data_IF_139345701368
#
_entry.id   IF_139345701368
#
_cell.length_a   1.000
_cell.length_b   1.000
_cell.length_c   1.000
_cell.angle_alpha   90.00
_cell.angle_beta   90.00
_cell.angle_gamma   90.00
#
_symmetry.space_group_name_H-M   'P 1'
#
loop_
_entity.id
_entity.type
_entity.pdbx_description
1 polymer ?
#
# COMPACT_ATOMS: atom_id res chain seq x y z
N UNK A 1 -4.63 11.76 25.33
CA UNK A 1 -4.96 10.92 24.35
C UNK A 1 -6.42 11.18 24.23
N UNK A 2 -6.75 11.91 23.43
CA UNK A 2 -8.28 11.90 22.97
C UNK A 2 -8.45 11.43 21.87
N UNK A 3 -9.08 10.13 21.53
CA UNK A 3 -9.88 9.73 20.52
C UNK A 3 -11.25 9.93 20.19
N UNK A 4 -11.34 10.15 19.11
CA UNK A 4 -12.75 10.54 18.08
C UNK A 4 -13.02 9.21 17.22
N UNK A 5 -14.20 9.01 17.07
CA UNK A 5 -14.82 7.18 16.53
C UNK A 5 -15.97 8.37 15.37
N UNK A 6 -15.51 7.79 13.95
CA UNK A 6 -16.37 8.36 13.50
C UNK A 6 -16.83 7.43 12.17
N UNK A 7 -17.91 6.91 12.85
CA UNK A 7 -19.05 5.67 12.08
C UNK A 7 -19.60 6.59 10.83
N UNK A 8 -19.50 5.04 10.04
CA UNK A 8 -20.15 5.24 8.88
C UNK A 8 -20.87 4.22 8.34
N UNK A 9 -22.35 4.45 7.84
CA UNK A 9 -23.31 3.55 7.26
C UNK A 9 -23.18 2.61 6.44
N UNK A 10 -22.30 2.89 5.73
CA UNK A 10 -21.78 1.89 4.78
C UNK A 10 -20.45 1.83 4.38
N UNK A 11 -19.89 0.75 4.21
CA UNK A 11 -18.62 0.17 3.71
C UNK A 11 -17.75 1.25 2.45
N UNK A 12 -17.32 1.93 2.86
CA UNK A 12 -16.96 3.16 1.82
C UNK A 12 -15.70 2.98 1.28
N UNK A 13 -15.13 1.32 1.43
CA UNK A 13 -13.54 1.17 0.87
C UNK A 13 -12.33 1.74 1.41
N UNK A 14 -11.15 1.62 0.99
CA UNK A 14 -9.82 1.98 1.71
C UNK A 14 -9.93 3.33 1.34
N UNK A 15 -9.95 4.25 -0.06
CA UNK A 15 -9.74 5.96 0.02
C UNK A 15 -10.60 6.65 0.66
N UNK A 16 -12.13 6.24 0.58
CA UNK A 16 -13.12 6.77 1.07
C UNK A 16 -13.01 7.19 2.45
N UNK A 17 -12.89 5.96 3.17
CA UNK A 17 -12.48 5.58 4.63
C UNK A 17 -12.14 6.40 5.01
N UNK A 18 -10.81 6.31 4.75
CA UNK A 18 -9.50 7.24 5.15
C UNK A 18 -9.70 8.51 4.61
N UNK A 19 -10.51 9.25 4.05
CA UNK A 19 -10.74 10.97 3.32
C UNK A 19 -11.25 11.35 4.50
N UNK A 20 -12.50 9.98 4.97
CA UNK A 20 -13.64 11.01 5.81
C UNK A 20 -13.09 11.49 7.10
N UNK A 21 -11.88 10.36 7.53
CA UNK A 21 -10.99 10.90 9.19
C UNK A 21 -10.06 11.88 8.78
N UNK A 22 -9.55 12.09 7.03
CA UNK A 22 -8.64 12.98 6.95
C UNK A 22 -9.74 14.76 7.06
N UNK A 23 -10.33 14.58 6.53
CA UNK A 23 -11.43 15.78 6.35
C UNK A 23 -11.82 15.89 8.19
N UNK A 24 -12.31 15.16 9.06
CA UNK A 24 -12.45 15.30 10.28
C UNK A 24 -10.93 15.88 11.27
N UNK A 25 -10.38 15.41 10.58
CA UNK A 25 -8.85 16.08 10.58
C UNK A 25 -8.54 17.09 10.99
N UNK A 26 -8.79 17.73 9.52
CA UNK A 26 -8.38 18.89 8.96
C UNK A 26 -9.82 20.02 9.83
N UNK A 27 -10.71 19.75 9.70
CA UNK A 27 -11.54 20.42 10.47
C UNK A 27 -11.77 20.50 11.59
N UNK A 28 -11.66 19.97 12.04
CA UNK A 28 -11.31 19.72 13.73
C UNK A 28 -9.88 20.85 14.33
N UNK A 29 -8.62 20.06 13.58
CA UNK A 29 -7.61 20.13 14.18
C UNK A 29 -6.67 21.09 13.37
N UNK A 30 -5.71 22.28 13.37
CA UNK A 30 -5.02 21.90 12.51
C UNK A 30 -3.30 21.53 12.27
N UNK A 31 -3.53 19.71 11.81
CA UNK A 31 -2.44 19.22 12.22
C UNK A 31 -1.23 19.36 10.54
N UNK A 32 -0.40 19.66 11.66
CA UNK A 32 0.90 19.82 10.34
C UNK A 32 1.25 18.43 9.71
N UNK A 33 0.59 17.25 10.24
CA UNK A 33 0.69 15.62 9.73
C UNK A 33 -0.36 15.27 10.12
N UNK A 34 -0.37 14.58 8.93
CA UNK A 34 -2.06 12.87 9.28
C UNK A 34 -1.07 11.91 9.12
N UNK A 35 -1.44 11.02 10.00
CA UNK A 35 -0.98 9.47 9.43
C UNK A 35 -2.33 8.66 9.28
N UNK A 36 -2.03 8.00 8.04
CA UNK A 36 -3.29 7.18 7.76
C UNK A 36 -3.11 5.78 7.40
N UNK A 37 -3.02 5.11 8.88
CA UNK A 37 -2.45 4.06 9.39
C UNK A 37 -3.62 2.69 9.21
N UNK A 38 -3.40 1.52 8.84
CA UNK A 38 -4.33 0.64 8.92
C UNK A 38 -4.32 -0.07 10.36
N UNK A 39 -5.79 -0.31 11.02
CA UNK A 39 -5.99 -1.23 12.41
C UNK A 39 -4.98 -1.91 13.05
N UNK A 40 -4.13 -2.97 11.90
CA UNK A 40 -3.19 -3.48 12.37
C UNK A 40 -1.79 -3.03 12.34
N UNK A 41 -1.66 -1.71 12.20
CA UNK A 41 -0.08 -1.17 12.54
C UNK A 41 -0.13 -0.41 14.08
N UNK A 42 1.01 -1.04 14.51
CA UNK A 42 1.54 -0.69 16.04
C UNK A 42 3.08 -0.28 15.76
N UNK A 43 2.52 1.50 16.52
CA UNK A 43 4.12 2.35 16.81
C UNK A 43 4.54 1.65 17.78
N UNK A 44 5.75 1.45 17.77
CA UNK A 44 6.84 0.83 19.26
C UNK A 44 8.15 2.14 18.96
N UNK A 45 7.76 2.74 18.28
CA UNK A 45 8.36 3.83 18.45
C UNK A 45 8.83 5.19 19.26
N UNK A 46 8.87 5.40 20.41
CA UNK A 46 8.43 6.50 21.40
C UNK A 46 8.67 7.88 20.51
N UNK A 47 9.52 8.04 20.23
CA UNK A 47 10.17 9.11 19.63
C UNK A 47 9.70 9.29 17.99
N UNK A 48 9.29 8.61 17.46
CA UNK A 48 7.97 8.82 16.12
C UNK A 48 7.88 10.48 15.96
N UNK A 49 7.34 10.85 16.61
CA UNK A 49 6.96 12.11 16.14
C UNK A 49 7.51 12.94 16.79
N UNK A 50 8.61 12.86 16.77
CA UNK A 50 9.99 14.10 16.90
C UNK A 50 10.72 13.80 15.72
N UNK A 51 11.18 12.21 15.69
CA UNK A 51 12.10 12.43 14.06
C UNK A 51 11.54 12.33 12.91
N UNK A 52 9.83 12.38 13.13
CA UNK A 52 8.90 12.56 11.69
C UNK A 52 9.33 14.28 11.74
N UNK A 53 9.11 15.18 13.12
CA UNK A 53 9.66 16.51 12.93
C UNK A 53 10.75 16.98 11.85
N UNK A 54 11.92 16.77 12.93
CA UNK A 54 13.34 16.72 12.57
C UNK A 54 13.67 16.25 11.16
N UNK A 55 12.92 15.40 10.41
CA UNK A 55 12.72 14.66 8.85
C UNK A 55 12.26 16.25 8.27
N UNK A 56 11.14 16.00 8.52
CA UNK A 56 10.51 17.50 7.55
C UNK A 56 11.21 18.74 7.87
N UNK A 57 11.73 19.06 8.60
CA UNK A 57 13.12 20.29 8.89
C UNK A 57 13.96 20.23 7.56
N UNK A 58 15.15 18.87 8.24
CA UNK A 58 15.76 19.19 7.21
C UNK A 58 15.68 18.14 5.99
N UNK A 59 13.97 18.03 5.50
CA UNK A 59 13.88 17.51 4.25
C UNK A 59 12.31 17.40 3.69
N UNK A 60 11.81 18.65 3.03
CA UNK A 60 10.48 18.80 2.81
C UNK A 60 9.77 17.57 2.17
N UNK A 61 8.75 17.18 2.47
CA UNK A 61 8.28 16.15 1.30
C UNK A 61 6.40 16.20 1.85
N UNK A 62 5.89 15.66 1.10
CA UNK A 62 4.16 16.09 0.87
C UNK A 62 3.87 14.67 1.49
N UNK A 63 4.39 13.49 1.30
CA UNK A 63 4.03 12.34 1.68
C UNK A 63 5.52 11.37 2.28
N UNK A 64 5.14 10.84 3.15
CA UNK A 64 6.43 9.80 3.96
C UNK A 64 5.54 8.57 4.53
N UNK A 65 6.49 7.52 3.73
CA UNK A 65 6.40 6.27 4.46
C UNK A 65 7.76 5.71 5.27
N UNK A 66 7.89 5.22 6.56
CA UNK A 66 8.90 4.79 7.24
C UNK A 66 8.90 3.48 7.05
N UNK A 67 10.01 3.01 7.50
CA UNK A 67 10.19 1.11 7.71
C UNK A 67 9.29 0.59 7.97
N UNK A 68 8.11 -0.43 7.12
CA UNK A 68 7.13 -1.06 7.73
C UNK A 68 7.60 -2.56 7.98
N UNK A 69 7.98 -3.31 9.31
CA UNK A 69 8.16 -4.70 9.20
C UNK A 69 7.07 -5.78 9.71
N UNK A 70 7.36 -6.49 9.37
CA UNK A 70 6.12 -7.63 9.62
C UNK A 70 6.30 -7.82 11.76
N UNK A 71 5.80 -8.58 11.80
CA UNK A 71 5.68 -9.39 13.56
C UNK A 71 6.91 -10.06 13.37
N UNK A 72 7.53 -10.81 12.73
CA UNK A 72 8.83 -11.28 12.72
C UNK A 72 10.12 -10.57 12.57
N UNK A 73 9.54 -9.48 12.52
CA UNK A 73 10.74 -8.32 11.87
C UNK A 73 11.74 -8.55 10.78
N UNK A 74 11.36 -9.79 9.90
CA UNK A 74 12.19 -10.40 8.89
C UNK A 74 11.67 -9.96 7.57
N UNK A 75 10.71 -9.30 7.19
CA UNK A 75 10.45 -8.79 5.99
C UNK A 75 10.47 -7.17 6.19
N UNK A 76 10.59 -6.07 5.43
CA UNK A 76 10.29 -4.52 4.70
C UNK A 76 9.86 -4.42 4.07
N UNK A 77 8.66 -3.65 4.23
CA UNK A 77 7.38 -3.63 2.92
C UNK A 77 7.85 -2.55 2.62
N UNK A 78 8.53 -1.16 2.91
CA UNK A 78 8.95 -0.09 2.09
C UNK A 78 10.65 0.22 2.17
N UNK A 79 11.12 0.37 0.66
CA UNK A 79 10.27 0.61 -0.15
C UNK A 79 9.19 -0.14 -1.21
N UNK A 80 8.38 -0.44 -1.62
CA UNK A 80 8.04 -1.24 -2.34
C UNK A 80 8.55 -1.18 -3.55
N UNK A 81 8.71 -0.55 -4.39
CA UNK A 81 9.47 -0.49 -5.54
C UNK A 81 10.47 0.80 -5.95
N UNK A 82 11.76 0.71 -5.94
CA UNK A 82 12.36 1.65 -6.54
C UNK A 82 12.00 1.52 -8.27
N UNK A 83 12.21 3.02 -8.35
CA UNK A 83 12.06 3.09 -9.94
C UNK A 83 10.74 2.50 -10.91
N UNK A 84 9.55 2.39 -10.45
CA UNK A 84 8.36 1.82 -11.10
C UNK A 84 7.79 2.93 -12.00
N UNK A 85 8.13 3.27 -13.00
CA UNK A 85 7.46 4.98 -13.80
C UNK A 85 5.85 3.88 -13.92
N UNK A 86 4.84 4.53 -13.30
CA UNK A 86 3.44 3.87 -13.45
C UNK A 86 3.15 5.10 -14.65
N UNK A 87 3.31 4.66 -16.26
CA UNK A 87 3.34 5.85 -16.83
C UNK A 87 1.76 5.34 -17.27
N UNK A 88 0.69 6.24 -18.30
CA UNK A 88 -0.16 5.77 -18.57
C UNK A 88 -0.47 5.02 -19.72
N UNK A 89 0.64 4.70 -20.21
CA UNK A 89 1.06 3.92 -21.36
C UNK A 89 1.01 2.71 -20.46
N UNK A 90 2.37 2.64 -19.96
CA UNK A 90 1.82 0.99 -18.64
C UNK A 90 0.43 0.97 -17.80
N UNK A 91 -0.28 1.97 -17.36
CA UNK A 91 -1.60 1.50 -16.85
C UNK A 91 -2.59 0.88 -17.76
N UNK A 92 -2.74 1.49 -19.07
CA UNK A 92 -3.59 0.99 -19.87
C UNK A 92 -3.04 -0.26 -20.91
N UNK A 93 -1.78 -0.99 -20.44
CA UNK A 93 -1.47 -1.96 -20.60
C UNK A 93 -1.82 -2.68 -20.07
N UNK A 94 -2.05 -2.58 -18.49
CA UNK A 94 -2.32 -3.26 -17.79
C UNK A 94 -4.04 -3.25 -17.45
N UNK A 95 -4.83 -2.51 -17.61
CA UNK A 95 -5.76 -2.26 -18.08
C UNK A 95 -6.31 -3.43 -19.01
N UNK A 96 -5.75 -3.19 -20.31
CA UNK A 96 -6.23 -4.14 -21.26
C UNK A 96 -5.61 -5.85 -20.43
N UNK A 97 -4.90 -5.94 -20.72
CA UNK A 97 -4.29 -7.11 -19.91
C UNK A 97 -5.01 -8.15 -18.52
N UNK A 98 -6.22 -6.70 -17.95
CA UNK A 98 -6.41 -7.56 -17.02
C UNK A 98 -7.90 -7.62 -17.20
N UNK A 99 -8.33 -6.86 -18.70
CA UNK A 99 -9.67 -7.27 -18.89
C UNK A 99 -9.61 -8.37 -20.11
N UNK A 100 -8.67 -8.64 -20.80
CA UNK A 100 -8.13 -10.03 -21.46
C UNK A 100 -8.57 -11.43 -20.71
N UNK A 101 -7.41 -10.92 -19.20
CA UNK A 101 -7.57 -12.11 -18.04
C UNK A 101 -9.38 -12.45 -17.93
N UNK A 102 -9.92 -11.21 -17.54
CA UNK A 102 -11.22 -11.47 -16.88
C UNK A 102 -12.41 -11.81 -17.96
N UNK A 103 -12.08 -11.97 -19.34
CA UNK A 103 -12.71 -12.16 -20.15
C UNK A 103 -12.25 -13.51 -21.02
N UNK A 104 -10.99 -14.02 -20.67
CA UNK A 104 -10.71 -15.88 -20.88
C UNK A 104 -11.20 -16.39 -19.24
N UNK A 105 -11.06 -16.06 -18.40
CA UNK A 105 -12.27 -16.50 -17.56
C UNK A 105 -13.47 -16.44 -17.26
N UNK A 106 -14.02 -15.63 -17.99
CA UNK A 106 -15.47 -16.19 -18.06
C UNK A 106 -15.96 -17.03 -19.55
N UNK A 107 -15.01 -17.09 -20.03
CA UNK A 107 -15.19 -18.59 -21.42
C UNK A 107 -14.79 -19.66 -20.73
N UNK A 108 -13.77 -19.74 -20.16
CA UNK A 108 -13.48 -20.49 -19.48
C UNK A 108 -14.20 -21.30 -18.30
N UNK A 109 -15.19 -20.42 -17.79
CA UNK A 109 -16.30 -20.63 -16.94
C UNK A 109 -17.25 -21.39 -17.74
N UNK A 110 -17.31 -20.67 -18.99
CA UNK A 110 -18.49 -21.37 -19.86
C UNK A 110 -18.57 -22.77 -20.47
N UNK A 111 -17.29 -22.89 -20.50
CA UNK A 111 -16.91 -24.07 -21.09
C UNK A 111 -16.45 -25.36 -20.30
N UNK A 112 -16.64 -24.99 -19.09
CA UNK A 112 -16.52 -26.61 -18.28
C UNK A 112 -15.10 -26.39 -18.28
N UNK A 113 -14.05 -26.00 -18.67
CA UNK A 113 -12.59 -26.27 -18.53
C UNK A 113 -11.83 -26.09 -17.06
N UNK A 114 -12.75 -25.94 -15.70
CA UNK A 114 -12.16 -25.83 -14.31
C UNK A 114 -11.12 -26.74 -14.05
N UNK A 115 -11.49 -27.67 -14.55
CA UNK A 115 -10.52 -29.34 -14.42
C UNK A 115 -9.32 -29.67 -15.03
N UNK A 116 -9.43 -28.64 -16.05
CA UNK A 116 -7.69 -28.68 -17.11
C UNK A 116 -6.94 -27.61 -16.39
N UNK A 117 -7.29 -26.32 -15.96
CA UNK A 117 -6.79 -25.61 -15.08
C UNK A 117 -6.58 -25.44 -13.78
N UNK A 118 -7.46 -26.36 -13.41
CA UNK A 118 -7.12 -26.61 -11.14
C UNK A 118 -5.86 -27.38 -10.96
N UNK A 119 -5.18 -28.52 -11.94
CA UNK A 119 -3.93 -29.32 -12.51
C UNK A 119 -3.05 -28.30 -12.26
N UNK A 120 -2.96 -27.08 -13.08
CA UNK A 120 -1.91 -26.27 -13.50
C UNK A 120 -1.53 -25.47 -12.53
N UNK A 121 -2.36 -24.42 -11.79
CA UNK A 121 -2.31 -23.55 -11.20
C UNK A 121 -2.29 -23.49 -9.77
N UNK A 122 -2.27 -25.32 -9.22
CA UNK A 122 -2.83 -25.54 -7.62
C UNK A 122 -3.51 -25.08 -6.82
N UNK A 123 -4.82 -24.61 -7.57
CA UNK A 123 -6.03 -24.08 -6.20
C UNK A 123 -6.58 -25.50 -6.15
N UNK A 124 -5.85 -26.11 -4.98
CA UNK A 124 -6.71 -27.34 -4.55
C UNK A 124 -8.75 -26.29 -3.83
N UNK A 125 -9.61 -26.69 -4.16
CA UNK A 125 -10.55 -26.66 -3.49
C UNK A 125 -10.85 -28.08 -2.81
N UNK A 126 -10.30 -27.76 -1.16
CA UNK A 126 -10.86 -29.45 -0.38
C UNK A 126 -11.83 -29.21 0.26
N UNK A 127 -12.97 -30.32 -0.06
CA UNK A 127 -14.30 -30.49 0.90
C UNK A 127 -13.72 -31.01 2.14
N UNK A 128 -12.22 -31.38 2.82
CA UNK A 128 -11.91 -31.93 3.52
C UNK A 128 -10.74 -31.38 4.50
N UNK A 129 -10.86 -30.70 5.77
CA UNK A 129 -10.45 -30.02 6.80
C UNK A 129 -8.76 -30.72 6.63
N UNK A 130 -7.40 -30.53 6.23
CA UNK A 130 -6.23 -30.96 6.09
C UNK A 130 -5.07 -29.77 5.86
N UNK A 131 -4.53 -29.09 6.22
CA UNK A 131 -3.57 -28.17 6.51
C UNK A 131 -2.93 -28.26 4.68
N UNK A 132 -3.50 -26.75 4.46
CA UNK A 132 -2.73 -25.88 3.72
C UNK A 132 -1.58 -25.28 3.61
N UNK A 133 -0.25 -25.83 3.68
CA UNK A 133 0.66 -25.64 3.17
C UNK A 133 0.72 -24.47 2.44
N UNK A 134 1.29 -23.16 2.61
CA UNK A 134 1.54 -22.06 2.54
C UNK A 134 2.32 -22.38 0.71
N UNK A 135 1.55 -21.79 -0.28
CA UNK A 135 2.64 -21.90 -1.37
C UNK A 135 2.67 -20.85 -1.96
N UNK A 136 3.11 -19.71 -1.32
CA UNK A 136 3.58 -18.12 -1.79
C UNK A 136 4.67 -18.58 -3.01
N UNK A 137 4.91 -18.59 -3.99
CA UNK A 137 5.55 -18.83 -4.69
C UNK A 137 6.00 -17.22 -5.27
N UNK A 138 6.93 -16.59 -4.98
CA UNK A 138 7.41 -15.56 -4.98
C UNK A 138 7.33 -15.33 -6.93
N UNK A 139 6.42 -14.16 -6.91
CA UNK A 139 6.48 -13.32 -7.84
C UNK A 139 7.75 -12.93 -8.71
N UNK A 140 8.54 -13.92 -9.16
CA UNK A 140 10.42 -13.23 -9.77
C UNK A 140 9.42 -12.77 -10.80
N UNK A 141 9.68 -10.99 -10.58
CA UNK A 141 9.92 -10.03 -11.86
C UNK A 141 11.50 -10.42 -12.18
N UNK A 142 11.27 -10.81 -13.92
CA UNK A 142 12.65 -10.22 -14.99
C UNK A 142 12.95 -9.20 -14.57
N UNK A 143 14.37 -9.93 -14.64
CA UNK A 143 15.53 -8.38 -14.65
C UNK A 143 15.62 -7.98 -15.67
N UNK A 144 15.65 -6.49 -16.58
CA UNK A 144 16.52 -5.69 -16.79
C UNK A 144 17.15 -5.16 -15.92
N UNK A 145 18.51 -4.99 -15.84
CA UNK A 145 19.38 -3.81 -15.25
C UNK A 145 19.45 -4.12 -13.75
N UNK A 146 20.77 -5.11 -13.63
CA UNK A 146 21.52 -4.92 -12.83
C UNK A 146 21.26 -4.30 -10.90
N UNK A 147 21.00 -5.61 -10.36
CA UNK A 147 21.44 -5.49 -8.78
C UNK A 147 19.78 -5.96 -8.13
N UNK A 148 18.90 -7.12 -8.27
CA UNK A 148 18.24 -7.59 -7.23
C UNK A 148 18.83 -7.14 -5.84
N UNK A 149 17.86 -6.04 -5.25
CA UNK A 149 17.79 -6.47 -3.91
C UNK A 149 16.90 -6.95 -3.47
N UNK A 150 16.86 -8.32 -2.92
CA UNK A 150 15.47 -8.39 -2.21
C UNK A 150 14.71 -8.17 -1.63
N UNK A 151 13.32 -8.52 -2.13
CA UNK A 151 12.13 -7.33 -1.70
C UNK A 151 12.35 -7.40 -0.03
N UNK A 152 12.29 -8.04 0.36
CA UNK A 152 12.54 -8.30 2.21
C UNK A 152 13.66 -7.58 2.49
N UNK A 153 14.65 -6.86 2.16
CA UNK A 153 15.78 -6.10 3.01
C UNK A 153 15.77 -5.01 3.39
N UNK A 154 16.20 -4.85 4.17
CA UNK A 154 16.01 -3.09 5.07
C UNK A 154 16.45 -2.47 3.93
N UNK A 155 16.29 -1.39 4.01
CA UNK A 155 17.03 -0.05 3.31
C UNK A 155 16.83 1.11 4.35
N UNK A 156 18.51 1.66 4.52
CA UNK A 156 18.73 2.20 5.32
C UNK A 156 19.00 3.47 4.81
N UNK A 157 19.12 3.90 3.88
CA UNK A 157 19.44 5.41 3.58
C UNK A 157 17.52 5.86 3.11
N UNK A 158 17.19 7.34 3.09
CA UNK A 158 16.18 8.06 2.72
C UNK A 158 16.05 8.12 1.01
N UNK A 159 14.73 7.63 0.62
CA UNK A 159 14.95 7.82 -0.77
C UNK A 159 14.15 8.31 -1.21
N UNK A 160 13.76 9.49 -2.74
CA UNK A 160 12.85 10.28 -2.58
C UNK A 160 12.10 9.39 -3.89
N UNK A 161 10.60 9.87 -4.36
CA UNK A 161 10.01 9.59 -5.57
C UNK A 161 9.91 7.37 -5.61
N UNK A 162 10.03 7.13 -4.58
CA UNK A 162 9.55 5.53 -4.36
C UNK A 162 8.24 5.32 -4.51
N UNK A 163 7.68 3.95 -4.75
CA UNK A 163 6.52 4.02 -4.01
C UNK A 163 6.66 3.03 -2.94
N UNK A 164 5.50 3.86 -2.39
CA UNK A 164 5.43 3.75 -0.87
C UNK A 164 3.84 2.65 -0.36
N UNK A 165 4.49 2.40 0.63
CA UNK A 165 3.12 0.80 1.01
C UNK A 165 1.75 1.76 1.72
N UNK A 166 1.01 1.56 1.31
CA UNK A 166 -0.31 2.22 2.06
C UNK A 166 -0.88 2.07 3.23
N UNK A 167 -0.60 1.02 4.15
CA UNK A 167 -0.71 0.23 5.12
C UNK A 167 -0.57 1.53 6.24
N UNK A 168 0.60 2.22 5.97
CA UNK A 168 0.70 3.40 7.08
C UNK A 168 1.50 4.57 6.16
N UNK A 169 1.10 5.68 6.08
CA UNK A 169 1.60 6.97 5.02
C UNK A 169 1.41 8.11 6.40
N UNK A 170 2.20 8.87 6.20
CA UNK A 170 1.86 10.14 6.27
C UNK A 170 2.31 11.30 5.57
N UNK A 171 1.05 11.67 5.37
CA UNK A 171 0.73 13.47 4.83
C UNK A 171 1.00 14.29 5.88
N UNK A 172 1.83 15.23 4.74
CA UNK A 172 2.30 17.10 5.29
C UNK A 172 1.60 17.79 5.38
N UNK A 173 1.31 18.98 5.72
CA UNK A 173 0.75 20.30 5.42
C UNK A 173 0.42 20.42 3.98
N UNK A 174 1.72 20.22 3.32
CA UNK A 174 2.47 20.97 1.96
C UNK A 174 1.40 20.08 0.89
N UNK A 175 1.30 18.19 1.43
CA UNK A 175 0.34 17.57 0.59
C UNK A 175 -0.94 18.35 0.45
N UNK A 176 -1.46 18.59 1.76
CA UNK A 176 -3.07 19.58 1.95
C UNK A 176 -3.33 20.86 0.91
N UNK A 177 -2.15 21.69 0.19
CA UNK A 177 -2.29 22.61 -0.79
C UNK A 177 -2.32 21.87 -2.04
N UNK A 178 -2.32 20.43 -2.59
CA UNK A 178 -2.46 20.07 -3.39
C UNK A 178 -3.62 18.83 -3.71
N UNK A 179 -4.01 18.33 -2.54
CA UNK A 179 -5.02 17.36 -3.14
C UNK A 179 -5.38 16.99 -1.73
N UNK A 180 -6.92 16.85 -1.53
CA UNK A 180 -7.70 16.63 -0.03
C UNK A 180 -7.07 15.16 0.35
N UNK A 181 -6.27 14.20 0.29
CA UNK A 181 -6.95 12.70 0.67
C UNK A 181 -6.01 11.99 -0.65
N UNK A 182 -6.64 10.47 -0.64
CA UNK A 182 -6.32 9.78 -1.33
C UNK A 182 -7.38 10.12 -2.17
N UNK A 183 -6.92 9.12 -3.85
CA UNK A 183 -7.81 9.46 -4.97
C UNK A 183 -9.40 8.50 -4.68
N UNK A 184 -10.69 9.48 -4.38
CA UNK A 184 -11.77 8.08 -4.04
C UNK A 184 -12.74 7.22 -5.38
N UNK A 185 -11.61 7.29 -6.58
CA UNK A 185 -12.16 6.46 -7.62
C UNK A 185 -12.15 4.89 -7.65
N UNK A 186 -11.70 4.76 -6.32
CA UNK A 186 -11.55 3.24 -6.35
C UNK A 186 -12.04 3.34 -4.99
N UNK A 187 -12.34 1.84 -4.70
CA UNK A 187 -12.86 0.77 -3.75
C UNK A 187 -12.35 -0.05 -2.37
N UNK A 188 -11.05 -0.52 -3.59
CA UNK A 188 -9.94 -1.10 -2.60
C UNK A 188 -9.32 -1.29 -3.67
N UNK A 189 -7.71 -1.54 -3.28
CA UNK A 189 -6.32 -1.26 -4.60
C UNK A 189 -5.72 -0.38 -4.90
N UNK A 190 -4.82 -0.75 -5.53
CA UNK A 190 -3.84 0.61 -6.56
C UNK A 190 -3.91 2.18 -6.03
N UNK A 191 -5.13 2.54 -4.68
CA UNK A 191 -4.37 3.48 -3.64
C UNK A 191 -3.34 3.93 -4.23
N UNK A 192 -2.04 2.80 -3.29
CA UNK A 192 -0.74 3.79 -3.64
C UNK A 192 0.13 4.10 -4.82
N UNK A 193 -0.33 3.29 -5.90
CA UNK A 193 0.11 3.71 -7.00
C UNK A 193 -0.28 4.55 -7.62
N UNK A 194 -2.08 4.99 -7.20
CA UNK A 194 -2.22 5.79 -8.27
C UNK A 194 -1.73 7.12 -7.45
N UNK A 195 -1.54 6.99 -6.02
CA UNK A 195 -0.96 8.02 -5.31
C UNK A 195 0.41 8.43 -5.41
N UNK A 196 1.30 7.65 -6.18
CA UNK A 196 2.49 7.91 -6.27
C UNK A 196 2.50 8.60 -7.81
N UNK A 197 1.04 7.99 -9.33
CA UNK A 197 1.35 8.96 -10.27
C UNK A 197 0.86 9.97 -9.85
N UNK A 198 -0.34 10.46 -9.26
CA UNK A 198 -0.62 11.58 -9.29
C UNK A 198 0.57 12.29 -8.17
N UNK A 199 1.40 12.44 -6.86
CA UNK A 199 2.11 13.05 -6.63
C UNK A 199 3.46 13.44 -7.88
N UNK A 200 3.60 12.43 -8.58
CA UNK A 200 4.57 12.68 -9.88
C UNK A 200 4.21 13.83 -10.71
N UNK A 201 2.62 13.60 -10.76
CA UNK A 201 2.23 14.45 -11.75
C UNK A 201 1.63 15.60 -11.15
N UNK A 202 2.04 15.95 -9.88
CA UNK A 202 1.91 17.32 -9.40
C UNK A 202 3.30 18.30 -8.26
N UNK A 203 3.75 17.60 -8.85
CA UNK A 203 5.31 17.98 -8.55
C UNK A 203 5.18 17.65 -7.03
N UNK A 204 4.67 16.49 -6.25
CA UNK A 204 4.76 16.31 -4.90
C UNK A 204 6.11 15.29 -4.58
N UNK A 205 6.87 15.20 -3.56
CA UNK A 205 7.60 14.65 -2.93
C UNK A 205 7.31 13.64 -2.48
N UNK A 206 7.38 12.06 -2.59
CA UNK A 206 7.20 10.96 -1.57
C UNK A 206 8.90 11.00 -1.28
N UNK A 207 8.54 10.54 0.49
CA UNK A 207 10.05 10.24 0.87
C UNK A 207 9.94 8.81 1.22
N UNK A 208 10.87 8.16 1.51
CA UNK A 208 10.82 6.96 2.25
C UNK A 208 12.14 7.19 3.84
N UNK A 209 12.10 7.19 4.98
CA UNK A 209 13.14 7.38 5.64
C UNK A 209 12.75 6.35 6.74
N UNK A 210 13.85 5.99 7.17
CA UNK A 210 14.07 4.58 7.58
C UNK A 210 14.21 4.57 9.31
N UNK A 211 14.22 5.89 9.49
CA UNK A 211 14.28 6.64 10.98
C UNK A 211 13.26 6.64 11.49
N UNK A 212 12.21 6.53 10.90
CA UNK A 212 10.82 6.48 11.67
C UNK A 212 10.37 5.16 10.79
N UNK A 213 9.85 3.97 11.70
CA UNK A 213 8.90 2.82 11.85
C UNK A 213 7.74 2.34 12.64
N UNK A 214 7.10 1.26 12.06
CA UNK A 214 6.19 0.52 12.65
C UNK A 214 6.03 -0.98 11.90
N UNK A 215 4.76 -1.92 13.20
CA UNK A 215 5.08 -3.20 12.59
C UNK A 215 3.61 -3.56 12.24
N UNK A 216 3.44 -4.12 11.07
CA UNK A 216 2.35 -4.64 10.16
C UNK A 216 1.75 -6.25 10.96
N UNK A 217 1.09 -6.71 11.76
CA UNK A 217 0.54 -7.64 12.28
C UNK A 217 0.34 -8.56 10.88
N UNK A 218 -0.04 -8.04 9.68
CA UNK A 218 -0.09 -9.44 8.52
C UNK A 218 -1.46 -9.79 8.93
N UNK A 219 -2.46 -10.07 8.00
CA UNK A 219 -3.46 -11.23 7.89
C UNK A 219 -4.75 -11.29 9.33
N UNK A 220 -5.05 -9.99 9.94
CA UNK A 220 -6.26 -10.10 10.81
C UNK A 220 -7.51 -9.92 9.68
N UNK A 221 -7.11 -9.31 8.75
CA UNK A 221 -8.75 -8.68 7.89
C UNK A 221 -9.04 -9.80 6.63
N UNK A 222 -7.81 -10.33 6.32
CA UNK A 222 -8.57 -11.50 5.50
C UNK A 222 -9.31 -12.88 5.78
N UNK A 223 -9.35 -13.32 6.86
CA UNK A 223 -9.67 -14.59 7.57
C UNK A 223 -11.27 -14.38 7.63
N UNK A 224 -11.99 -13.63 7.01
CA UNK A 224 -13.29 -13.02 7.44
C UNK A 224 -13.99 -12.65 5.75
N UNK A 225 -13.55 -13.72 5.38
CA UNK A 225 -14.34 -13.62 4.03
C UNK A 225 -14.44 -15.04 3.62
#
# INVERSE_FOLDING_TARGET
>A
KRVHVIASEKNLGFARGNNLGIRYARSHFEPDFIVAANSDIIFEQEDYCEKLREIYKEERFDILGGDIVDASRTRHFNPVARNRQYTLNYMRKQILVSWAKCKMFQLIKLFHLKKAIAGHYGVVSDETGRDVKDGSKNLTTREEDGKSVSADSRVDERMKDVLLHGCCLVFSKDFFKQMDGFYDGTFLYAEEEILYYLAGKYGMTLLYAPEIGCMHKEAVSTNFV
#
